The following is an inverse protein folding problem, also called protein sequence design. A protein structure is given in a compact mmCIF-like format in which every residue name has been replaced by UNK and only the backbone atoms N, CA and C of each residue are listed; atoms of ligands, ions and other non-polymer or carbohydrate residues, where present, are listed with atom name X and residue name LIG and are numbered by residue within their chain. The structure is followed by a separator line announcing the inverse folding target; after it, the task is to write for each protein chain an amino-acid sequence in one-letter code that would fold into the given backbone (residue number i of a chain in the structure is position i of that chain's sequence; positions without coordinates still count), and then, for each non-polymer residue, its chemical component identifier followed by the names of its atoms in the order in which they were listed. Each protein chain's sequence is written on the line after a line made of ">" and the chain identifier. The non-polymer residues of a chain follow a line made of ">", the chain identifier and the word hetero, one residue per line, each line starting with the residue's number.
data_IF_442103098816
#
_entry.id   IF_442103098816
#
_cell.length_a   1.000
_cell.length_b   1.000
_cell.length_c   1.000
_cell.angle_alpha   90.00
_cell.angle_beta   90.00
_cell.angle_gamma   90.00
#
_symmetry.space_group_name_H-M   'P 1'
#
loop_
_entity.id
_entity.type
_entity.pdbx_description
1 polymer ?
#
# COMPACT_ATOMS: atom_id res chain seq x y z
N UNK A 1 0.16 -0.81 -6.17
CA UNK A 1 0.05 -2.52 -5.66
C UNK A 1 1.75 -2.70 -5.79
N UNK A 2 1.83 -3.27 -4.86
CA UNK A 2 3.42 -3.94 -4.89
C UNK A 2 3.70 -4.65 -3.77
N UNK A 3 4.89 -5.23 -3.31
CA UNK A 3 5.67 -6.26 -2.41
C UNK A 3 6.78 -5.75 -1.43
N UNK A 4 7.14 -4.13 -2.38
CA UNK A 4 8.25 -3.53 -1.78
C UNK A 4 7.80 -2.34 -1.48
N UNK A 5 8.44 -1.88 -0.32
CA UNK A 5 8.28 -0.81 0.59
C UNK A 5 9.25 0.59 -0.11
N UNK A 6 10.52 0.05 -0.28
CA UNK A 6 11.29 1.01 -0.57
C UNK A 6 11.19 1.69 -2.49
N UNK A 7 10.47 0.68 -3.02
CA UNK A 7 10.16 0.95 -4.69
C UNK A 7 8.98 1.27 -4.86
N UNK A 8 7.80 0.39 -4.53
CA UNK A 8 6.49 0.28 -4.99
C UNK A 8 5.47 1.21 -4.21
N UNK A 9 6.01 1.22 -3.02
CA UNK A 9 4.77 2.32 -1.93
C UNK A 9 5.69 3.65 -2.12
N UNK A 10 7.12 3.48 -2.03
CA UNK A 10 7.34 4.77 -1.86
C UNK A 10 7.70 5.60 -3.69
N UNK A 11 7.24 4.81 -4.37
CA UNK A 11 7.12 5.52 -5.87
C UNK A 11 5.51 6.00 -6.05
N UNK A 12 4.72 4.70 -5.50
CA UNK A 12 3.40 5.23 -5.40
C UNK A 12 2.82 6.35 -4.85
N UNK A 13 3.51 6.46 -3.53
CA UNK A 13 3.43 7.93 -2.34
C UNK A 13 3.99 9.33 -3.52
N UNK A 14 4.99 9.08 -3.86
CA UNK A 14 5.18 10.36 -4.58
C UNK A 14 4.61 10.74 -5.85
N UNK A 15 3.93 9.96 -6.61
CA UNK A 15 3.35 10.24 -7.66
C UNK A 15 1.56 10.40 -7.36
N UNK A 16 1.32 10.42 -6.17
CA UNK A 16 0.32 10.46 -5.39
C UNK A 16 -1.04 9.72 -5.61
N UNK A 17 -0.39 8.25 -6.19
CA UNK A 17 -1.70 7.13 -6.08
C UNK A 17 -2.00 6.73 -4.95
N UNK A 18 -3.01 5.65 -4.73
CA UNK A 18 -3.58 5.32 -3.93
C UNK A 18 -2.55 3.80 -3.79
N UNK A 19 -1.84 3.48 -2.50
CA UNK A 19 -1.12 2.47 -2.77
C UNK A 19 -1.29 1.22 -1.94
N UNK A 20 -1.17 0.09 -2.45
CA UNK A 20 -1.74 -0.89 -1.46
C UNK A 20 -0.02 -2.06 -1.67
N UNK A 21 0.12 -2.13 -0.20
CA UNK A 21 1.19 -3.39 -0.12
C UNK A 21 0.38 -5.09 0.50
N UNK A 22 1.17 -5.69 -0.79
CA UNK A 22 0.62 -7.35 -0.53
C UNK A 22 1.87 -7.81 0.31
N UNK A 23 1.96 -8.82 0.90
CA UNK A 23 2.18 -9.81 2.10
C UNK A 23 2.76 -10.60 1.12
N UNK A 24 2.66 -11.51 -0.38
CA UNK A 24 3.08 -12.61 -0.88
C UNK A 24 4.74 -11.85 -0.90
N UNK A 25 4.80 -11.09 -1.05
CA UNK A 25 6.53 -11.16 -1.66
C UNK A 25 7.78 -10.45 -1.00
N UNK A 26 8.25 -9.73 -0.81
CA UNK A 26 9.56 -9.42 -0.29
C UNK A 26 9.20 -8.60 1.33
N UNK A 27 8.33 -7.82 1.27
CA UNK A 27 8.09 -6.87 2.70
C UNK A 27 7.10 -7.64 3.29
N UNK A 28 7.73 -7.99 4.75
CA UNK A 28 6.45 -8.24 5.63
C UNK A 28 6.04 -7.50 6.17
N UNK A 29 4.70 -7.86 6.94
CA UNK A 29 3.91 -6.79 8.11
C UNK A 29 5.62 -6.37 9.16
N UNK A 30 5.96 -6.76 10.15
CA UNK A 30 7.37 -6.40 10.85
C UNK A 30 8.46 -5.30 9.56
N UNK A 31 8.96 -5.49 8.55
CA UNK A 31 9.43 -4.65 7.52
C UNK A 31 8.98 -3.66 7.88
N UNK A 32 7.30 -3.67 7.20
CA UNK A 32 6.79 -2.01 6.96
C UNK A 32 6.86 -1.58 8.08
N UNK A 33 6.55 -1.81 9.35
CA UNK A 33 6.78 -0.33 10.44
C UNK A 33 7.92 0.08 10.93
N UNK A 34 9.12 -0.40 9.82
CA UNK A 34 10.30 -0.09 10.07
C UNK A 34 10.66 1.38 9.08
N UNK A 35 9.65 1.67 7.86
CA UNK A 35 9.58 2.69 7.38
C UNK A 35 8.75 4.04 7.66
N UNK A 36 9.21 5.65 7.10
CA UNK A 36 8.70 6.41 7.89
C UNK A 36 7.32 6.84 7.13
N UNK A 37 7.05 5.91 6.28
CA UNK A 37 5.67 5.95 5.29
C UNK A 37 5.23 4.59 5.27
N UNK A 38 3.58 4.94 4.76
CA UNK A 38 2.79 4.01 4.84
C UNK A 38 2.16 3.58 3.67
N UNK A 39 2.19 1.99 3.40
CA UNK A 39 1.08 2.40 2.25
C UNK A 39 -0.03 2.85 2.78
N UNK A 40 -1.74 3.10 2.04
CA UNK A 40 -2.50 3.19 2.04
C UNK A 40 -3.91 2.02 2.71
N UNK A 41 -3.13 0.62 2.12
CA UNK A 41 -3.51 -0.24 2.47
C UNK A 41 -2.81 -1.49 3.11
N UNK A 42 -2.57 -2.76 3.34
CA UNK A 42 -2.03 -3.61 3.43
C UNK A 42 -2.82 -5.25 3.46
N UNK A 43 -2.75 -6.18 2.38
CA UNK A 43 -3.44 -7.01 2.13
C UNK A 43 -2.09 -8.51 2.66
N UNK A 44 -2.94 -9.49 2.64
CA UNK A 44 -2.00 -10.62 3.11
C UNK A 44 -1.73 -11.20 1.07
N UNK A 45 -2.43 -11.01 0.49
CA UNK A 45 -2.33 -11.46 -1.09
C UNK A 45 -3.14 -10.44 -1.92
N UNK A 46 -3.20 -10.38 -3.24
CA UNK A 46 -3.83 -9.66 -4.27
C UNK A 46 -5.23 -10.38 -4.34
N UNK A 47 -5.75 -11.25 -3.92
CA UNK A 47 -6.87 -11.93 -3.75
C UNK A 47 -7.91 -11.18 -2.53
N UNK A 48 -7.12 -10.24 -1.30
CA UNK A 48 -7.92 -9.99 -0.99
C UNK A 48 -8.97 -8.02 -1.22
N UNK A 49 -8.31 -7.74 -2.81
CA UNK A 49 -8.47 -6.64 -2.89
C UNK A 49 -10.13 -6.61 -3.55
N UNK A 50 -10.88 -5.60 -2.86
CA UNK A 50 -11.51 -5.52 -3.35
C UNK A 50 -11.76 -3.94 -4.31
N UNK A 51 -11.85 -3.53 -5.77
CA UNK A 51 -11.88 -2.01 -5.76
C UNK A 51 -12.65 -1.45 -5.56
N UNK A 52 -14.09 -1.68 -5.52
CA UNK A 52 -15.28 -1.54 -5.28
C UNK A 52 -15.27 -0.86 -3.30
N UNK A 53 -14.43 -1.29 -2.44
CA UNK A 53 -14.78 -1.04 -1.40
C UNK A 53 -13.61 -0.72 -0.88
N UNK A 54 -12.30 -0.12 -1.65
CA UNK A 54 -11.20 0.09 -1.11
C UNK A 54 -11.78 1.85 -1.61
N UNK A 55 -11.27 2.87 -0.67
CA UNK A 55 -11.37 4.52 -0.88
C UNK A 55 -9.90 4.80 -1.39
N UNK A 56 -9.34 5.42 -2.79
CA UNK A 56 -8.45 6.14 -3.48
C UNK A 56 -7.85 7.27 -2.17
N UNK A 57 -6.90 7.24 -2.36
CA UNK A 57 -5.53 8.13 -1.64
C UNK A 57 -7.06 9.62 -1.18
N UNK A 58 -7.19 10.01 -3.10
CA UNK A 58 -8.05 11.36 -2.77
C UNK A 58 -8.87 11.53 -2.23
N UNK A 59 -9.62 10.33 -1.93
CA UNK A 59 -11.12 10.17 -0.70
C UNK A 59 -10.37 10.17 0.56
N UNK A 60 -9.86 9.26 0.75
CA UNK A 60 -8.88 9.55 2.02
C UNK A 60 -8.43 10.53 2.66
N UNK A 61 -7.93 11.16 2.01
CA UNK A 61 -7.68 13.07 2.44
C UNK A 61 -8.71 13.90 2.61
N UNK A 62 -9.96 13.71 1.91
CA UNK A 62 -11.16 14.43 1.82
C UNK A 62 -11.71 14.34 3.21
N UNK A 63 -11.73 13.22 3.75
CA UNK A 63 -12.66 12.81 4.78
C UNK A 63 -11.36 12.91 6.00
#
# INVERSE_FOLDING_TARGET
>A
IGDRMDTDIVGGLEAGMTSCLVLTGVTTRKMADRFPYRPDYIFNNIGEIDPRKILSRRERIKN
#
